data_IF_661207176435
#
_entry.id   IF_661207176435
#
_cell.length_a   1.000
_cell.length_b   1.000
_cell.length_c   1.000
_cell.angle_alpha   90.00
_cell.angle_beta   90.00
_cell.angle_gamma   90.00
#
_symmetry.space_group_name_H-M   'P 1'
#
loop_
_entity.id
_entity.type
_entity.pdbx_description
1 polymer ?
#
# COMPACT_ATOMS: atom_id res chain seq x y z
N UNK A 1 -3.61 -9.29 -3.34
CA UNK A 1 -4.75 -8.06 -2.55
C UNK A 1 -3.69 -7.97 -1.44
N UNK A 2 -2.90 -6.56 -0.93
CA UNK A 2 -2.50 -6.93 0.30
C UNK A 2 -2.44 -5.71 1.28
N UNK A 3 -2.74 -5.51 2.48
CA UNK A 3 -3.04 -4.94 3.36
C UNK A 3 -2.03 -4.56 4.11
N UNK A 4 -1.71 -3.36 4.64
CA UNK A 4 -0.65 -2.30 5.88
C UNK A 4 -1.60 -1.12 6.48
N UNK A 5 -1.34 -1.06 8.07
CA UNK A 5 -2.05 0.16 8.76
C UNK A 5 -1.21 1.05 9.60
N UNK A 6 -1.82 2.62 10.06
CA UNK A 6 -0.80 3.93 10.05
C UNK A 6 -1.58 4.33 11.29
N UNK A 7 -0.36 5.62 12.18
CA UNK A 7 -0.91 6.32 13.46
C UNK A 7 0.85 7.20 13.03
N UNK A 8 0.32 8.20 13.83
CA UNK A 8 1.60 9.12 13.85
C UNK A 8 2.28 9.66 15.11
N UNK A 9 3.21 9.84 14.93
CA UNK A 9 4.30 9.97 16.19
C UNK A 9 5.14 11.58 15.24
N UNK A 10 5.46 12.52 16.87
CA UNK A 10 5.89 13.74 16.53
C UNK A 10 7.28 13.78 15.94
N UNK A 11 8.11 14.87 15.51
CA UNK A 11 9.39 14.93 14.49
C UNK A 11 10.56 16.00 15.71
N UNK A 12 11.62 15.25 16.65
CA UNK A 12 12.45 15.58 17.13
C UNK A 12 13.80 16.23 16.09
N UNK A 13 13.90 17.72 16.49
CA UNK A 13 14.80 18.71 15.26
C UNK A 13 16.25 18.24 14.98
N UNK A 14 16.74 17.59 14.22
CA UNK A 14 18.22 17.62 14.06
C UNK A 14 18.26 18.34 12.65
N UNK A 15 19.84 18.81 12.86
CA UNK A 15 19.50 20.50 11.28
C UNK A 15 19.51 19.34 10.31
N UNK A 16 18.74 19.21 9.53
CA UNK A 16 18.94 19.18 8.11
C UNK A 16 19.77 19.21 7.33
N UNK A 17 20.35 18.74 6.55
CA UNK A 17 21.26 19.11 5.55
C UNK A 17 20.43 19.72 4.26
N UNK A 18 20.65 20.59 3.34
CA UNK A 18 20.37 20.91 2.36
C UNK A 18 19.81 20.05 1.50
N UNK A 19 18.23 19.90 1.19
CA UNK A 19 17.66 19.31 0.45
C UNK A 19 18.57 18.56 -1.26
N UNK A 20 18.97 19.28 -1.26
CA UNK A 20 20.39 18.79 -2.91
C UNK A 20 21.30 17.58 -2.33
N UNK A 21 22.01 18.53 -1.38
CA UNK A 21 22.88 17.69 -0.48
C UNK A 21 22.88 16.55 -0.11
N UNK A 22 21.67 16.24 0.37
CA UNK A 22 21.25 15.15 0.56
C UNK A 22 20.85 14.14 -0.55
N UNK A 23 20.20 14.53 -1.65
CA UNK A 23 19.90 14.07 -2.70
C UNK A 23 21.15 13.54 -3.39
N UNK A 24 22.02 14.18 -3.34
CA UNK A 24 23.76 13.83 -4.32
C UNK A 24 24.40 12.72 -3.49
N UNK A 25 24.15 12.71 -2.06
CA UNK A 25 24.93 12.11 -0.83
C UNK A 25 24.08 10.86 -0.64
N UNK A 26 22.86 10.60 -1.07
CA UNK A 26 21.98 9.71 -1.02
C UNK A 26 22.13 8.62 -2.42
N UNK A 27 22.47 9.27 -3.66
CA UNK A 27 22.32 8.83 -4.82
C UNK A 27 23.84 7.94 -4.95
N UNK A 28 24.53 8.24 -3.88
CA UNK A 28 25.94 7.21 -4.15
C UNK A 28 25.56 6.62 -3.10
N UNK A 29 24.35 6.34 -2.46
CA UNK A 29 24.83 5.53 -1.28
C UNK A 29 23.68 4.23 -1.46
N UNK A 30 22.69 4.52 -2.15
CA UNK A 30 21.14 4.26 -2.80
C UNK A 30 21.33 3.99 -4.20
N UNK A 31 22.11 3.01 -4.78
CA UNK A 31 21.95 2.28 -6.04
C UNK A 31 20.68 2.78 -6.74
N UNK A 32 19.62 1.72 -6.34
CA UNK A 32 18.38 1.82 -6.97
C UNK A 32 17.54 3.31 -7.43
N UNK A 33 16.99 3.48 -8.17
CA UNK A 33 16.91 4.84 -8.63
C UNK A 33 15.03 5.21 -8.30
N UNK A 34 14.53 3.67 -8.54
CA UNK A 34 13.37 3.56 -7.68
C UNK A 34 12.81 3.99 -6.15
N UNK A 35 14.07 3.12 -5.38
CA UNK A 35 14.11 3.60 -3.68
C UNK A 35 14.35 5.15 -3.66
N UNK A 36 15.52 5.56 -4.30
CA UNK A 36 15.58 7.33 -4.43
C UNK A 36 14.17 7.92 -4.73
N UNK A 37 13.52 7.85 -5.71
CA UNK A 37 12.03 8.33 -6.20
C UNK A 37 10.98 7.99 -5.21
N UNK A 38 11.51 7.00 -4.78
CA UNK A 38 9.94 7.02 -3.28
C UNK A 38 10.85 7.00 -2.05
N UNK A 39 12.03 7.68 -2.42
CA UNK A 39 12.21 8.07 -0.31
C UNK A 39 12.57 7.09 0.00
N UNK A 40 12.72 5.48 0.20
CA UNK A 40 12.73 4.50 0.49
C UNK A 40 14.18 4.30 0.74
N UNK A 41 14.65 4.43 2.23
CA UNK A 41 16.21 4.32 2.46
C UNK A 41 16.32 3.15 3.35
N UNK A 42 17.14 2.28 3.12
CA UNK A 42 17.24 1.27 4.32
C UNK A 42 19.03 1.76 5.30
N UNK A 43 18.21 2.31 6.71
CA UNK A 43 19.53 2.98 7.63
C UNK A 43 19.80 1.43 8.45
N UNK A 44 18.99 0.50 8.36
CA UNK A 44 19.76 -0.50 9.06
C UNK A 44 19.73 -1.82 8.05
N UNK A 45 20.83 -3.02 8.90
CA UNK A 45 20.91 -4.13 8.12
C UNK A 45 19.49 -4.93 7.76
N UNK A 46 18.62 -4.78 9.11
CA UNK A 46 17.26 -5.24 8.89
C UNK A 46 16.31 -4.89 8.21
N UNK A 47 16.58 -3.72 7.30
CA UNK A 47 15.74 -2.70 6.75
C UNK A 47 16.55 -3.26 5.08
N UNK A 48 17.53 -3.09 5.22
CA UNK A 48 18.27 -3.57 3.45
C UNK A 48 17.59 -4.97 3.60
N UNK A 49 17.86 -6.06 4.47
CA UNK A 49 17.53 -7.62 4.09
C UNK A 49 16.12 -7.68 4.00
N UNK A 50 14.80 -6.59 4.23
CA UNK A 50 13.50 -6.57 4.15
C UNK A 50 12.97 -5.67 2.22
N UNK A 51 14.22 -5.07 2.01
CA UNK A 51 14.19 -4.59 0.91
C UNK A 51 14.52 -5.38 0.10
N UNK A 52 15.67 -6.72 -0.05
CA UNK A 52 15.91 -7.45 -1.00
C UNK A 52 14.85 -8.28 -1.02
N UNK A 53 13.93 -8.92 0.52
CA UNK A 53 12.76 -9.51 0.17
C UNK A 53 11.91 -9.35 -0.69
N UNK A 54 11.34 -8.13 -0.38
CA UNK A 54 10.24 -6.88 -1.49
C UNK A 54 10.78 -7.25 -2.95
N UNK A 55 12.07 -6.98 -3.40
CA UNK A 55 12.74 -7.07 -4.55
C UNK A 55 11.96 -8.32 -5.06
N UNK A 56 12.37 -9.68 -4.05
CA UNK A 56 12.29 -10.86 -4.73
C UNK A 56 11.24 -11.05 -4.59
N UNK A 57 10.06 -10.48 -4.10
CA UNK A 57 8.96 -11.30 -3.79
C UNK A 57 7.91 -10.26 -4.63
N UNK A 58 8.53 -9.57 -5.26
CA UNK A 58 7.71 -8.25 -6.38
C UNK A 58 8.15 -9.27 -7.40
N UNK A 59 8.70 -10.15 -7.89
CA UNK A 59 8.75 -11.56 -9.20
C UNK A 59 7.62 -11.96 -9.11
N UNK A 60 6.80 -12.56 -7.52
CA UNK A 60 5.88 -13.18 -7.67
C UNK A 60 4.28 -12.89 -7.83
N UNK A 61 3.68 -13.28 -8.19
CA UNK A 61 2.20 -13.13 -9.00
C UNK A 61 1.33 -13.60 -7.45
N UNK A 62 1.72 -13.28 -5.77
CA UNK A 62 1.25 -13.40 -4.41
C UNK A 62 0.54 -12.40 -4.13
N UNK A 63 -0.10 -12.50 -3.12
CA UNK A 63 -0.71 -11.71 -2.20
C UNK A 63 0.23 -11.48 -0.99
N UNK A 64 0.27 -10.13 -0.32
CA UNK A 64 1.38 -9.80 -0.01
C UNK A 64 0.46 -9.58 1.92
N UNK A 65 1.12 -9.68 3.11
CA UNK A 65 0.16 -9.25 4.17
C UNK A 65 1.42 -8.96 4.82
N UNK A 66 1.93 -7.70 5.11
CA UNK A 66 2.53 -6.74 6.29
C UNK A 66 2.51 -6.97 7.47
N UNK A 67 2.73 -7.50 8.45
CA UNK A 67 2.40 -7.41 10.03
C UNK A 67 3.12 -5.95 11.08
N UNK A 68 4.10 -5.35 10.57
CA UNK A 68 5.12 -4.60 11.16
C UNK A 68 4.12 -3.45 11.82
N UNK A 69 4.53 -2.69 12.93
CA UNK A 69 4.18 -1.36 13.20
C UNK A 69 3.50 -0.51 12.25
N UNK A 70 3.30 0.45 12.81
CA UNK A 70 2.22 1.59 12.09
C UNK A 70 3.73 2.32 11.91
N UNK A 71 3.81 3.28 10.30
CA UNK A 71 4.61 3.88 10.53
C UNK A 71 6.51 3.66 10.02
N UNK A 72 6.04 2.79 9.63
CA UNK A 72 7.63 2.04 8.77
C UNK A 72 7.92 2.14 7.69
N UNK A 73 7.52 3.24 7.05
CA UNK A 73 7.28 3.57 5.76
C UNK A 73 6.79 2.55 4.84
N UNK A 74 5.85 1.96 4.76
CA UNK A 74 5.08 0.66 4.44
C UNK A 74 4.35 0.95 3.23
N UNK A 75 3.84 2.00 2.92
CA UNK A 75 2.80 2.55 1.25
C UNK A 75 4.33 2.59 0.68
N UNK A 76 5.57 3.12 0.93
CA UNK A 76 6.54 3.49 0.39
C UNK A 76 6.84 1.73 -0.24
N UNK A 77 7.22 0.72 0.36
CA UNK A 77 7.60 -0.78 0.57
C UNK A 77 6.09 -1.03 -0.60
N UNK A 78 4.86 -0.91 -0.30
CA UNK A 78 4.35 -1.78 -1.24
C UNK A 78 3.94 -1.15 -2.63
N UNK A 79 4.71 0.34 -2.83
CA UNK A 79 4.85 1.09 -4.24
C UNK A 79 5.80 0.62 -4.53
N UNK A 80 7.27 0.39 -4.05
CA UNK A 80 8.41 -0.20 -4.26
C UNK A 80 8.07 -1.61 -4.84
N UNK A 81 7.31 -2.39 -4.30
CA UNK A 81 7.01 -3.68 -4.70
C UNK A 81 6.13 -3.99 -6.06
N UNK A 82 5.68 -2.91 -6.26
CA UNK A 82 4.38 -2.68 -7.40
C UNK A 82 5.43 -2.02 -8.59
N UNK A 83 6.24 -1.66 -8.68
CA UNK A 83 7.42 -0.67 -9.58
C UNK A 83 8.53 -1.77 -9.62
N UNK A 84 8.72 -2.98 -8.97
CA UNK A 84 9.51 -4.03 -9.23
C UNK A 84 8.63 -4.78 -9.78
N UNK A 85 7.50 -4.93 -10.00
CA UNK A 85 6.71 -6.28 -10.02
C UNK A 85 6.09 -6.12 -12.18
N UNK A 86 6.33 -7.47 -12.94
CA UNK A 86 5.73 -7.59 -13.86
C UNK A 86 4.12 -6.49 -14.01
N UNK A 87 4.00 -5.79 -12.66
CA UNK A 87 2.58 -5.39 -12.87
C UNK A 87 2.57 -3.47 -13.23
N UNK A 88 4.07 -3.20 -13.08
CA UNK A 88 4.85 -1.60 -12.83
C UNK A 88 4.06 -0.88 -13.75
N UNK A 89 3.58 -1.54 -15.14
CA UNK A 89 2.98 -0.52 -16.07
C UNK A 89 1.49 -0.43 -15.49
N UNK A 90 0.90 -0.99 -14.80
CA UNK A 90 -0.49 -1.32 -14.61
C UNK A 90 -0.76 -0.10 -13.34
N UNK A 91 -2.19 0.14 -12.70
CA UNK A 91 -2.56 1.18 -11.44
C UNK A 91 -2.33 0.45 -10.37
N UNK A 92 -1.67 1.60 -9.41
CA UNK A 92 -1.50 1.67 -8.23
C UNK A 92 -2.76 2.41 -7.24
N UNK A 93 -3.64 1.53 -6.85
CA UNK A 93 -4.41 1.89 -6.10
C UNK A 93 -4.44 1.88 -4.46
N UNK A 94 -3.94 3.06 -3.91
CA UNK A 94 -3.99 2.71 -2.23
C UNK A 94 -5.78 3.00 -1.88
N UNK A 95 -5.66 2.17 -0.60
CA UNK A 95 -7.44 2.69 -0.02
C UNK A 95 -7.23 2.34 1.40
N UNK A 96 -7.79 3.48 1.95
CA UNK A 96 -7.46 3.44 3.37
C UNK A 96 -9.00 3.23 4.19
N UNK A 97 -9.05 2.36 4.62
CA UNK A 97 -10.34 1.49 5.23
C UNK A 97 -11.08 2.26 6.32
N UNK A 98 -10.22 2.72 7.31
CA UNK A 98 -10.14 4.18 8.56
C UNK A 98 -11.08 5.16 7.99
N UNK A 99 -10.90 5.48 6.94
CA UNK A 99 -11.38 7.11 6.27
C UNK A 99 -12.69 6.77 5.65
N UNK A 100 -13.27 5.50 5.47
CA UNK A 100 -14.82 5.44 4.65
C UNK A 100 -15.68 4.95 5.71
N UNK A 101 -17.27 5.53 5.65
CA UNK A 101 -18.53 5.10 6.25
C UNK A 101 -18.73 3.41 5.48
N UNK A 102 -18.84 2.55 6.58
CA UNK A 102 -19.39 1.40 6.48
C UNK A 102 -20.36 0.91 5.22
N UNK A 103 -21.06 1.88 5.28
CA UNK A 103 -22.33 2.40 4.65
C UNK A 103 -21.89 2.39 2.95
N UNK A 104 -21.13 2.83 2.90
CA UNK A 104 -20.59 2.99 1.33
C UNK A 104 -19.36 1.98 1.02
N UNK A 105 -18.88 1.27 1.54
CA UNK A 105 -17.62 0.67 1.64
C UNK A 105 -18.21 -0.62 0.25
N UNK A 106 -19.24 -1.51 0.04
CA UNK A 106 -19.01 -2.32 -1.01
C UNK A 106 -19.00 -1.40 -2.01
N UNK A 107 -20.06 -0.15 -2.22
CA UNK A 107 -19.57 0.46 -3.35
C UNK A 107 -18.67 1.08 -3.91
N UNK A 108 -17.47 1.61 -2.75
CA UNK A 108 -16.25 1.86 -3.44
C UNK A 108 -15.53 0.69 -3.78
N UNK A 109 -15.53 -0.26 -3.61
CA UNK A 109 -14.88 -1.48 -3.61
C UNK A 109 -15.64 -2.13 -4.82
N UNK A 110 -16.71 -1.95 -5.17
CA UNK A 110 -16.85 -3.08 -6.15
C UNK A 110 -17.89 -2.12 -7.16
N UNK A 111 -17.71 -0.73 -7.15
CA UNK A 111 -18.94 -0.11 -8.13
C UNK A 111 -20.17 0.13 -7.40
N UNK A 112 -21.17 1.02 -8.43
CA UNK A 112 -22.74 0.56 -8.05
C UNK A 112 -23.26 1.19 -9.70
N UNK A 113 -24.33 0.86 -9.57
CA UNK A 113 -24.78 1.61 -11.35
C UNK A 113 -25.87 2.61 -10.29
N UNK A 114 -25.98 3.80 -11.34
CA UNK A 114 -27.15 4.71 -11.25
C UNK A 114 -28.41 3.87 -10.52
N UNK A 115 -29.08 4.60 -9.94
CA UNK A 115 -29.93 4.32 -8.77
C UNK A 115 -30.11 3.10 -7.68
N UNK A 116 -28.41 2.46 -7.28
CA UNK A 116 -28.19 1.37 -6.86
C UNK A 116 -28.62 1.84 -5.35
N UNK A 117 -28.24 3.38 -4.89
CA UNK A 117 -28.79 3.78 -3.45
C UNK A 117 -29.45 4.95 -3.51
N UNK A 118 -29.94 5.94 -2.56
CA UNK A 118 -30.28 7.22 -2.77
C UNK A 118 -28.89 7.72 -2.13
N UNK A 119 -29.11 8.64 -3.36
CA UNK A 119 -27.59 9.64 -3.65
C UNK A 119 -26.44 8.61 -5.11
N UNK A 120 -26.82 7.73 -5.60
CA UNK A 120 -25.92 6.84 -6.68
C UNK A 120 -26.64 7.84 -7.87
N UNK A 121 -26.16 8.98 -8.30
CA UNK A 121 -26.42 10.06 -9.34
C UNK A 121 -26.27 9.33 -10.58
N UNK A 122 -25.09 8.78 -11.03
CA UNK A 122 -24.51 7.74 -12.09
C UNK A 122 -23.75 7.22 -11.47
N UNK A 123 -23.44 5.95 -12.45
CA UNK A 123 -22.56 4.54 -13.04
C UNK A 123 -21.12 5.07 -12.03
N UNK A 124 -20.66 4.37 -11.18
CA UNK A 124 -19.16 4.39 -10.64
C UNK A 124 -18.82 3.33 -10.98
N UNK A 125 -17.33 3.12 -11.12
CA UNK A 125 -16.72 1.92 -10.99
C UNK A 125 -15.97 1.50 -9.61
N UNK A 126 -15.43 -0.27 -9.61
CA UNK A 126 -15.26 -0.08 -8.35
C UNK A 126 -13.84 -0.11 -8.30
N UNK A 127 -13.13 -0.07 -7.17
CA UNK A 127 -11.69 0.26 -6.37
C UNK A 127 -10.89 -0.94 -6.90
N UNK A 128 -11.29 -2.21 -7.41
CA UNK A 128 -10.87 -3.52 -7.87
C UNK A 128 -10.76 -3.50 -9.11
N UNK A 129 -11.93 -2.81 -10.25
CA UNK A 129 -11.83 -2.39 -11.18
C UNK A 129 -10.77 -1.57 -11.71
N UNK A 130 -10.62 0.06 -11.08
CA UNK A 130 -9.52 1.01 -11.22
C UNK A 130 -8.23 -0.03 -11.03
N UNK A 131 -8.04 -1.01 -9.87
CA UNK A 131 -6.52 -1.39 -9.95
C UNK A 131 -5.90 -2.87 -11.00
N UNK A 132 -7.46 -2.87 -12.12
CA UNK A 132 -7.51 -4.10 -13.01
C UNK A 132 -6.09 -4.13 -13.87
N UNK A 133 -5.24 -5.44 -13.59
CA UNK A 133 -3.78 -5.27 -14.40
C UNK A 133 -2.34 -4.67 -13.67
N UNK A 134 -2.97 -4.11 -12.18
CA UNK A 134 -2.66 -3.30 -11.34
C UNK A 134 -1.90 -3.85 -10.43
N UNK A 135 -1.95 -2.92 -9.10
CA UNK A 135 -1.81 -3.22 -7.68
C UNK A 135 -2.78 -2.33 -7.04
N UNK A 136 -3.73 -3.37 -6.12
CA UNK A 136 -4.37 -2.35 -4.71
C UNK A 136 -3.41 -2.90 -3.65
N UNK A 137 -3.17 -1.67 -2.90
CA UNK A 137 -3.01 -1.72 -2.16
C UNK A 137 -3.97 -0.91 -0.53
N UNK A 138 -4.47 -1.89 0.08
CA UNK A 138 -5.52 -1.77 0.92
C UNK A 138 -4.75 -1.63 2.88
N UNK A 139 -4.98 -0.59 3.23
CA UNK A 139 -4.62 -0.23 4.22
C UNK A 139 -5.71 0.17 5.54
N UNK A 140 -5.36 -0.36 7.17
CA UNK A 140 -6.24 -0.21 8.20
C UNK A 140 -7.39 -1.58 6.93
N UNK A 141 -7.29 -2.71 7.13
CA UNK A 141 -8.06 -4.06 7.05
C UNK A 141 -8.16 -4.97 8.42
N UNK A 142 -7.40 -4.42 9.73
CA UNK A 142 -7.43 -4.75 10.64
C UNK A 142 -8.82 -4.23 11.54
N UNK A 143 -8.55 -2.82 10.96
CA UNK A 143 -10.36 -2.00 11.76
C UNK A 143 -11.93 -2.17 11.21
N UNK A 144 -11.69 -3.06 10.04
CA UNK A 144 -13.36 -3.57 9.31
C UNK A 144 -14.02 -4.65 10.29
N UNK A 145 -15.08 -4.62 10.75
CA UNK A 145 -15.96 -5.32 11.20
C UNK A 145 -15.94 -6.49 10.42
N UNK A 146 -16.64 -7.53 11.57
CA UNK A 146 -16.08 -8.94 10.62
C UNK A 146 -17.05 -9.19 10.14
N UNK A 147 -18.29 -7.84 9.88
CA UNK A 147 -19.50 -8.65 8.63
C UNK A 147 -19.57 -7.80 7.55
N UNK A 148 -18.04 -6.40 7.15
CA UNK A 148 -18.16 -5.90 6.28
C UNK A 148 -16.43 -6.54 5.68
N UNK A 149 -15.79 -7.75 6.12
CA UNK A 149 -14.60 -8.16 5.48
C UNK A 149 -14.68 -9.12 4.49
N UNK A 150 -14.41 -8.38 3.36
CA UNK A 150 -14.38 -9.36 1.44
C UNK A 150 -14.38 -10.46 2.03
N UNK A 151 -14.71 -11.27 1.39
CA UNK A 151 -14.37 -13.04 1.60
C UNK A 151 -13.10 -13.54 1.02
N UNK A 152 -12.50 -12.69 -0.12
CA UNK A 152 -11.02 -12.86 0.14
C UNK A 152 -10.14 -13.11 0.80
N UNK A 153 -10.24 -11.90 1.55
CA UNK A 153 -9.58 -11.38 2.43
C UNK A 153 -9.65 -12.23 3.97
N UNK A 154 -10.84 -13.07 4.13
CA UNK A 154 -11.15 -13.98 5.26
C UNK A 154 -10.31 -15.32 4.75
N UNK A 155 -10.11 -15.10 3.58
CA UNK A 155 -9.51 -16.70 3.07
C UNK A 155 -8.40 -16.46 3.06
N UNK A 156 -7.64 -15.65 3.14
CA UNK A 156 -5.88 -15.65 3.93
C UNK A 156 -5.92 -15.36 4.86
N UNK A 157 -6.80 -14.44 5.76
CA UNK A 157 -6.39 -14.50 7.23
C UNK A 157 -6.78 -15.82 8.32
N UNK A 158 -7.51 -16.84 7.81
CA UNK A 158 -7.66 -18.07 7.81
C UNK A 158 -6.13 -19.10 8.20
N UNK A 159 -5.10 -18.64 7.19
CA UNK A 159 -3.65 -19.76 7.01
C UNK A 159 -2.79 -19.43 8.15
N UNK A 160 -3.28 -18.73 9.47
CA UNK A 160 -2.85 -18.43 11.05
C UNK A 160 -3.60 -19.61 11.78
N UNK A 161 -3.90 -20.81 11.77
CA UNK A 161 -4.17 -21.25 12.74
C UNK A 161 -3.35 -22.69 12.50
#
# INVERSE_FOLDING_TARGET
VTTLLRRRSESAGLDMPRPDELVHAMARLVPDPVQLALGLFAMSPVMADNLDLARRVAKVDSTLLSTDETGSGKEQVARFIHEKSPRAAGPFVAFNYGAINEALFESELFGHARGAFSGAIQDRPGLFEAANHGTILLDEIGEISLSLRPPEVRREMRFRR
#
